data_IF_642191728844
#
_entry.id   IF_642191728844
#
_cell.length_a   1.000
_cell.length_b   1.000
_cell.length_c   1.000
_cell.angle_alpha   90.00
_cell.angle_beta   90.00
_cell.angle_gamma   90.00
#
_symmetry.space_group_name_H-M   'P 1'
#
loop_
_entity.id
_entity.type
_entity.pdbx_description
1 polymer ?
#
# COMPACT_ATOMS: atom_id res chain seq x y z
N UNK A 1 -20.12 8.50 2.78
CA UNK A 1 -18.82 7.88 3.79
C UNK A 1 -18.63 7.11 2.95
N UNK A 2 -18.84 5.98 2.32
CA UNK A 2 -17.94 4.98 1.60
C UNK A 2 -17.04 5.69 0.77
N UNK A 3 -17.43 6.40 -0.10
CA UNK A 3 -16.55 6.89 -0.96
C UNK A 3 -15.66 7.90 -0.87
N UNK A 4 -15.47 8.39 0.57
CA UNK A 4 -15.06 9.45 0.97
C UNK A 4 -13.92 8.45 1.73
N UNK A 5 -13.75 7.42 2.46
CA UNK A 5 -13.55 6.27 3.15
C UNK A 5 -12.30 5.16 2.07
N UNK A 6 -12.90 5.29 0.98
CA UNK A 6 -11.85 4.90 -0.47
C UNK A 6 -11.58 5.21 -0.51
N UNK A 7 -11.61 6.54 -1.18
CA UNK A 7 -10.81 7.95 -1.82
C UNK A 7 -9.42 8.29 -0.39
N UNK A 8 -10.14 8.22 0.85
CA UNK A 8 -9.29 8.28 1.49
C UNK A 8 -7.79 7.47 1.77
N UNK A 9 -8.75 6.24 1.68
CA UNK A 9 -7.36 4.86 1.21
C UNK A 9 -6.48 4.48 0.19
N UNK A 10 -6.74 5.02 -0.95
CA UNK A 10 -6.23 5.32 -1.99
C UNK A 10 -4.93 6.52 -1.93
N UNK A 11 -5.44 7.62 -1.55
CA UNK A 11 -4.59 8.77 -0.97
C UNK A 11 -3.39 8.41 -0.13
N UNK A 12 -3.96 8.13 1.28
CA UNK A 12 -2.66 6.69 1.73
C UNK A 12 -2.20 6.15 1.38
N UNK A 13 -2.27 5.23 0.55
CA UNK A 13 -1.40 4.19 -0.22
C UNK A 13 -0.44 4.91 -0.91
N UNK A 14 -1.09 5.80 -1.57
CA UNK A 14 0.04 7.04 -2.32
C UNK A 14 0.95 7.51 -1.71
N UNK A 15 0.33 8.32 -0.52
CA UNK A 15 1.67 9.02 0.68
C UNK A 15 2.13 8.20 1.67
N UNK A 16 1.52 6.84 2.02
CA UNK A 16 2.46 5.84 2.75
C UNK A 16 3.57 5.35 1.67
N UNK A 17 3.64 5.11 1.03
CA UNK A 17 4.66 4.67 -0.20
C UNK A 17 5.37 6.16 -0.47
N UNK A 18 5.13 7.18 -1.12
CA UNK A 18 5.95 8.45 -1.12
C UNK A 18 6.66 8.54 0.33
N UNK A 19 6.24 8.32 1.87
CA UNK A 19 7.09 8.84 2.88
C UNK A 19 7.95 7.97 2.97
N UNK A 20 7.00 6.28 2.67
CA UNK A 20 8.45 5.58 3.16
C UNK A 20 9.79 5.32 2.21
N UNK A 21 9.40 5.84 0.79
CA UNK A 21 10.18 5.89 -0.65
C UNK A 21 11.45 6.72 0.49
N UNK A 22 10.78 8.16 1.15
CA UNK A 22 12.02 9.28 1.38
C UNK A 22 12.54 8.58 3.19
N UNK A 23 12.18 8.12 3.70
CA UNK A 23 13.25 7.25 4.86
C UNK A 23 13.76 6.22 4.09
N UNK A 24 13.78 5.52 3.14
CA UNK A 24 14.64 5.14 2.44
C UNK A 24 16.14 5.53 1.88
N UNK A 25 15.19 6.89 1.31
CA UNK A 25 16.24 7.50 0.48
C UNK A 25 17.46 8.28 2.21
N UNK A 26 16.47 8.42 2.73
CA UNK A 26 17.33 9.48 4.01
C UNK A 26 18.34 8.97 5.12
N UNK A 27 17.59 7.09 4.92
CA UNK A 27 18.62 6.51 5.80
C UNK A 27 19.76 5.86 5.18
N UNK A 28 19.91 5.77 3.62
CA UNK A 28 20.16 5.37 2.94
C UNK A 28 22.30 5.92 2.75
N UNK A 29 21.75 7.05 3.10
CA UNK A 29 23.49 8.05 3.46
C UNK A 29 23.94 7.45 4.71
N UNK A 30 22.94 7.13 6.09
CA UNK A 30 24.01 6.24 7.10
C UNK A 30 24.20 4.79 6.73
N UNK A 31 22.96 4.08 5.94
CA UNK A 31 23.07 2.64 5.73
C UNK A 31 22.45 2.09 4.82
N UNK A 32 23.82 2.05 3.78
CA UNK A 32 22.85 1.98 2.20
C UNK A 32 22.71 0.61 2.06
N UNK A 33 23.24 -0.28 2.53
CA UNK A 33 23.16 -1.98 2.49
C UNK A 33 21.82 -2.12 3.00
N UNK A 34 21.51 -1.41 4.29
CA UNK A 34 19.78 -1.75 4.78
C UNK A 34 19.19 -2.25 3.23
N UNK A 35 18.78 -1.11 2.69
CA UNK A 35 18.01 -1.09 1.85
C UNK A 35 17.84 -1.60 0.80
N UNK A 36 18.79 -2.41 0.53
CA UNK A 36 19.00 -4.19 -0.49
C UNK A 36 18.93 -5.37 -0.02
N UNK A 37 18.59 -5.02 1.54
CA UNK A 37 18.08 -6.34 1.83
C UNK A 37 16.80 -6.53 2.00
N UNK A 38 16.30 -5.57 2.75
CA UNK A 38 14.63 -5.27 3.32
C UNK A 38 14.39 -4.80 2.39
N UNK A 39 13.58 -5.70 1.20
CA UNK A 39 12.44 -4.95 0.46
C UNK A 39 11.03 -4.20 0.62
N UNK A 40 10.33 -4.63 1.55
CA UNK A 40 9.52 -4.13 2.21
C UNK A 40 9.53 -3.21 3.09
N UNK A 41 8.97 -2.29 2.84
CA UNK A 41 9.17 -0.47 2.99
C UNK A 41 8.43 -0.27 4.45
N UNK A 42 7.62 -1.05 5.11
CA UNK A 42 6.97 -1.26 6.56
C UNK A 42 8.30 -1.70 7.68
N UNK A 43 8.63 -2.85 6.87
CA UNK A 43 9.76 -3.62 7.60
C UNK A 43 10.91 -3.27 7.84
N UNK A 44 11.59 -1.98 6.34
CA UNK A 44 12.59 -1.15 6.45
C UNK A 44 12.29 0.03 7.78
N UNK A 45 10.69 0.71 7.83
CA UNK A 45 10.88 1.38 8.81
C UNK A 45 10.93 1.22 10.33
N UNK A 46 10.34 -0.09 10.45
CA UNK A 46 10.72 -0.71 11.88
C UNK A 46 11.67 -1.28 12.07
N UNK A 47 12.93 -1.51 10.92
CA UNK A 47 14.43 -2.20 10.99
C UNK A 47 15.06 -0.83 11.28
N UNK A 48 15.00 0.51 11.00
CA UNK A 48 15.60 1.59 10.99
C UNK A 48 15.36 2.24 12.12
N UNK A 49 13.94 1.90 13.07
CA UNK A 49 13.62 2.41 14.44
C UNK A 49 14.97 1.43 15.10
N UNK A 50 14.78 0.19 14.69
CA UNK A 50 15.50 -0.39 15.66
C UNK A 50 17.14 -0.65 16.23
N UNK A 51 17.58 -0.45 14.51
CA UNK A 51 19.27 -0.30 14.46
C UNK A 51 19.44 1.48 14.94
N UNK A 52 19.13 2.30 14.65
CA UNK A 52 19.33 3.61 15.13
C UNK A 52 20.84 3.73 14.55
N UNK A 53 21.73 3.58 15.06
CA UNK A 53 23.09 3.70 15.02
C UNK A 53 23.92 2.42 14.50
N UNK A 54 24.66 2.04 13.53
CA UNK A 54 24.99 1.27 13.01
C UNK A 54 26.15 0.36 13.56
N UNK A 55 26.74 1.26 14.88
CA UNK A 55 27.43 0.99 15.71
C UNK A 55 26.71 -0.01 16.96
N UNK A 56 25.67 -0.03 17.47
CA UNK A 56 24.49 -0.29 18.74
C UNK A 56 23.85 -1.56 17.58
N UNK A 57 23.94 -1.95 16.21
CA UNK A 57 23.49 -2.89 15.30
C UNK A 57 24.44 -4.40 15.56
N UNK A 58 25.07 -4.46 16.18
CA UNK A 58 25.44 -5.48 16.45
C UNK A 58 25.20 -6.40 17.44
N UNK A 59 24.19 -5.20 18.46
CA UNK A 59 24.06 -5.96 20.11
C UNK A 59 22.33 -5.99 20.43
N UNK A 60 22.34 -5.84 18.65
CA UNK A 60 20.66 -5.86 19.04
C UNK A 60 20.08 -7.31 18.49
N UNK A 61 19.00 -7.61 19.56
CA UNK A 61 18.33 -8.82 18.57
C UNK A 61 17.23 -8.45 17.57
N UNK A 62 17.16 -8.72 16.22
CA UNK A 62 16.32 -8.14 15.73
C UNK A 62 15.12 -9.41 14.91
N UNK A 63 14.84 -10.41 16.21
CA UNK A 63 13.89 -11.83 15.71
C UNK A 63 12.71 -11.51 16.02
N UNK A 64 11.76 -10.16 16.68
CA UNK A 64 10.71 -9.72 16.75
C UNK A 64 10.22 -9.12 15.59
N UNK A 65 11.01 -9.01 14.55
CA UNK A 65 10.58 -7.90 13.09
C UNK A 65 11.40 -8.71 11.44
N UNK A 66 12.60 -9.04 11.97
CA UNK A 66 13.32 -10.29 10.63
C UNK A 66 13.24 -11.75 10.83
N UNK A 67 12.96 -12.21 9.41
CA UNK A 67 13.56 -13.56 10.05
C UNK A 67 15.19 -13.84 9.89
N UNK A 68 15.52 -14.50 10.92
CA UNK A 68 17.14 -15.04 11.01
C UNK A 68 17.95 -14.61 9.91
N UNK A 69 17.09 -15.18 8.69
CA UNK A 69 18.26 -15.26 7.25
C UNK A 69 18.76 -13.87 7.31
N UNK A 70 17.55 -12.69 7.57
CA UNK A 70 17.94 -11.57 6.78
C UNK A 70 18.41 -10.10 8.29
N UNK A 71 19.00 -10.81 9.58
CA UNK A 71 19.02 -10.87 10.62
C UNK A 71 20.86 -10.85 10.55
N UNK A 72 21.14 -11.89 9.81
CA UNK A 72 22.47 -12.41 10.03
C UNK A 72 23.29 -11.72 8.79
N UNK A 73 22.27 -11.42 7.57
CA UNK A 73 22.90 -11.30 6.32
C UNK A 73 23.04 -9.28 7.08
N UNK A 74 22.09 -8.87 7.86
CA UNK A 74 21.63 -7.17 8.39
C UNK A 74 23.16 -6.78 9.29
N UNK A 75 23.72 -7.99 10.32
CA UNK A 75 24.63 -7.88 11.18
C UNK A 75 26.16 -7.79 10.42
N UNK A 76 26.13 -8.96 8.97
CA UNK A 76 27.44 -8.76 8.67
C UNK A 76 27.75 -7.35 7.49
N UNK A 77 26.92 -6.66 6.96
CA UNK A 77 26.72 -5.74 6.51
C UNK A 77 26.59 -4.57 7.24
N UNK A 78 26.40 -4.48 8.60
CA UNK A 78 26.58 -3.84 9.39
C UNK A 78 28.37 -3.30 9.83
N UNK A 79 28.87 -4.48 9.73
CA UNK A 79 30.40 -4.39 9.82
C UNK A 79 31.15 -4.41 8.81
N UNK A 80 30.51 -4.29 7.71
CA UNK A 80 31.35 -3.80 6.42
C UNK A 80 30.56 -2.52 5.74
N UNK A 81 29.73 -2.00 6.38
CA UNK A 81 29.14 -0.71 5.95
C UNK A 81 29.76 0.27 5.87
N UNK A 82 29.95 1.23 4.44
CA UNK A 82 30.45 2.27 3.54
C UNK A 82 29.33 3.69 4.19
N UNK A 83 28.55 3.62 4.63
CA UNK A 83 27.59 4.77 5.33
C UNK A 83 28.53 5.95 6.11
N UNK A 84 28.07 7.11 6.05
CA UNK A 84 28.64 8.37 6.42
C UNK A 84 27.98 7.94 8.18
N UNK A 85 28.32 8.71 9.21
CA UNK A 85 27.95 8.60 10.41
C UNK A 85 27.38 10.41 10.16
N UNK A 86 26.06 9.86 11.07
CA UNK A 86 24.91 10.91 11.07
C UNK A 86 24.75 11.62 12.15
N UNK A 87 24.33 12.55 12.50
CA UNK A 87 24.62 13.93 14.18
C UNK A 87 22.86 12.97 14.67
N UNK A 88 23.17 12.77 15.40
CA UNK A 88 21.86 12.63 16.62
C UNK A 88 20.67 13.04 16.24
N UNK A 89 20.79 14.22 16.31
CA UNK A 89 19.68 15.59 15.51
C UNK A 89 18.94 14.70 14.69
N UNK A 90 19.36 14.45 13.27
CA UNK A 90 18.87 14.26 12.39
C UNK A 90 18.32 12.67 12.56
N UNK A 91 19.13 12.02 13.24
CA UNK A 91 19.07 10.24 13.27
C UNK A 91 17.40 10.37 14.09
N UNK A 92 17.33 11.28 15.16
CA UNK A 92 16.06 11.63 15.61
C UNK A 92 15.14 12.14 14.89
N UNK A 93 15.04 13.23 14.19
CA UNK A 93 13.80 13.37 13.03
C UNK A 93 13.87 12.05 11.95
N UNK A 94 14.97 11.50 11.56
CA UNK A 94 14.73 10.05 10.90
C UNK A 94 13.46 9.23 11.69
N UNK A 95 13.81 8.86 13.10
CA UNK A 95 13.08 8.17 13.73
C UNK A 95 12.04 8.23 13.94
N UNK A 96 11.56 9.57 13.81
CA UNK A 96 10.39 10.31 14.35
C UNK A 96 9.33 10.38 12.47
N UNK A 97 10.08 10.70 11.60
CA UNK A 97 9.11 9.98 10.26
C UNK A 97 9.13 8.17 10.54
N UNK A 98 9.89 7.46 10.85
CA UNK A 98 9.28 6.01 10.99
C UNK A 98 8.52 6.04 11.93
N UNK A 99 8.34 6.25 12.51
CA UNK A 99 6.74 6.48 13.70
C UNK A 99 5.64 6.94 13.06
N UNK A 100 5.64 7.93 12.45
CA UNK A 100 4.64 8.19 11.69
C UNK A 100 4.35 7.19 10.44
N UNK A 101 5.24 7.36 9.92
CA UNK A 101 4.92 5.74 8.60
C UNK A 101 4.83 4.53 9.21
N UNK A 102 4.81 4.40 10.34
CA UNK A 102 4.28 2.93 11.37
C UNK A 102 2.71 3.56 11.74
N UNK A 103 2.40 4.59 12.27
CA UNK A 103 1.01 5.05 12.39
C UNK A 103 0.16 5.27 11.72
N UNK A 104 1.04 5.85 10.06
CA UNK A 104 -0.05 5.57 8.85
C UNK A 104 -0.60 4.45 8.46
N UNK A 105 0.14 3.55 8.55
CA UNK A 105 0.10 1.97 8.22
C UNK A 105 -0.65 1.27 9.32
N UNK A 106 -1.27 1.64 10.39
CA UNK A 106 -1.58 1.49 11.53
C UNK A 106 -3.19 1.97 11.19
N UNK A 107 -3.33 3.31 10.72
CA UNK A 107 -4.42 4.03 10.68
C UNK A 107 -5.21 3.30 9.28
N UNK A 108 -4.34 3.00 8.11
CA UNK A 108 -4.63 2.34 7.11
C UNK A 108 -5.39 0.82 7.57
N UNK A 109 -4.72 0.58 7.98
CA UNK A 109 -5.70 -1.03 8.18
C UNK A 109 -7.26 -0.98 9.42
N UNK A 110 -6.95 -0.12 9.93
CA UNK A 110 -8.09 0.45 10.88
C UNK A 110 -8.92 0.93 9.80
N UNK A 111 -8.87 2.00 8.79
CA UNK A 111 -9.94 2.35 7.98
C UNK A 111 -10.07 1.43 7.09
N UNK A 112 -9.09 0.02 6.89
CA UNK A 112 -9.90 -0.84 5.62
C UNK A 112 -11.01 -1.51 6.68
N UNK A 113 -11.15 -2.14 8.12
CA UNK A 113 -11.88 -2.69 8.34
C UNK A 113 -12.70 -1.66 9.21
N UNK A 114 -13.14 -0.24 9.26
CA UNK A 114 -14.08 0.26 9.55
C UNK A 114 -15.01 0.39 7.72
N UNK A 115 -14.23 0.22 6.40
CA UNK A 115 -14.90 0.08 5.32
C UNK A 115 -15.46 -1.17 4.99
N UNK A 116 -14.57 -2.19 5.29
CA UNK A 116 -15.50 -3.77 5.34
C UNK A 116 -16.89 -3.95 6.38
N UNK A 117 -16.84 -3.37 7.44
CA UNK A 117 -18.06 -3.31 8.43
C UNK A 117 -19.11 -2.52 7.73
N UNK A 118 -18.80 -1.52 7.29
CA UNK A 118 -19.74 -0.46 6.77
C UNK A 118 -20.36 -1.23 5.39
N UNK A 119 -19.25 -1.82 4.25
CA UNK A 119 -19.30 -2.20 3.07
C UNK A 119 -20.64 -3.07 3.65
N UNK A 120 -20.63 -4.26 4.38
CA UNK A 120 -21.20 -5.21 4.96
C UNK A 120 -22.46 -5.22 5.19
N UNK A 121 -23.19 -3.80 5.88
CA UNK A 121 -24.06 -3.11 6.25
C UNK A 121 -24.93 -2.72 4.87
N UNK A 122 -23.89 -1.91 4.42
CA UNK A 122 -25.19 -0.91 3.02
C UNK A 122 -25.29 -1.93 2.13
N UNK A 123 -24.58 -2.78 1.76
CA UNK A 123 -24.41 -3.97 0.51
C UNK A 123 -24.01 -4.77 0.36
N UNK A 124 -24.26 -5.73 1.35
CA UNK A 124 -24.01 -7.35 1.25
C UNK A 124 -24.14 -7.83 -0.04
N UNK A 125 -24.87 -8.07 -0.77
CA UNK A 125 -24.94 -8.26 -2.12
C UNK A 125 -23.60 -8.10 -2.97
N UNK A 126 -23.47 -6.96 -2.88
CA UNK A 126 -22.10 -6.58 -3.86
C UNK A 126 -20.76 -7.35 -3.08
N UNK A 127 -20.74 -6.71 -1.98
CA UNK A 127 -20.14 -7.25 -0.97
C UNK A 127 -20.15 -9.03 -1.19
N UNK A 128 -20.53 -9.90 -1.38
CA UNK A 128 -20.41 -11.14 -1.42
C UNK A 128 -20.16 -11.58 -2.89
N UNK A 129 -20.56 -10.93 -3.72
CA UNK A 129 -20.34 -10.95 -5.24
C UNK A 129 -19.05 -10.48 -5.30
N UNK A 130 -18.71 -9.40 -5.28
CA UNK A 130 -17.32 -8.44 -5.80
C UNK A 130 -15.99 -8.67 -4.91
N UNK A 131 -16.65 -8.78 -3.84
CA UNK A 131 -15.73 -8.17 -2.28
C UNK A 131 -15.63 -6.86 -1.93
N UNK A 132 -15.70 -6.32 -0.75
CA UNK A 132 -15.78 -5.29 -0.28
C UNK A 132 -14.90 -3.66 -1.34
N UNK A 133 -13.42 -4.04 -1.26
CA UNK A 133 -12.94 -3.28 -1.98
C UNK A 133 -13.58 -2.79 -3.20
N UNK A 134 -13.47 -3.52 -4.45
CA UNK A 134 -13.62 -3.42 -5.46
C UNK A 134 -15.27 -3.22 -5.52
N UNK A 135 -16.05 -3.57 -4.31
CA UNK A 135 -17.60 -2.88 -4.36
C UNK A 135 -17.33 -1.17 -3.65
N UNK A 136 -16.89 -0.50 -3.13
CA UNK A 136 -16.28 0.19 -2.94
C UNK A 136 -15.97 1.18 -3.93
N UNK A 137 -15.02 0.92 -4.43
CA UNK A 137 -14.40 0.88 -5.50
C UNK A 137 -15.67 1.78 -6.94
N UNK A 138 -16.51 0.69 -7.44
CA UNK A 138 -17.92 0.48 -7.86
C UNK A 138 -18.35 1.71 -7.33
N UNK A 139 -18.91 1.74 -5.88
CA UNK A 139 -19.94 2.97 -5.90
C UNK A 139 -19.19 4.18 -5.55
N UNK A 140 -18.25 4.14 -5.35
CA UNK A 140 -17.07 6.07 -5.54
C UNK A 140 -17.20 5.83 -6.91
N UNK A 141 -16.92 5.54 -7.81
CA UNK A 141 -16.92 5.43 -9.65
C UNK A 141 -18.56 6.13 -10.08
N UNK A 142 -19.71 5.25 -9.44
CA UNK A 142 -20.84 5.89 -9.45
C UNK A 142 -21.31 7.03 -8.89
N UNK A 143 -20.36 7.97 -7.85
CA UNK A 143 -21.19 8.56 -7.02
C UNK A 143 -22.06 8.43 -6.00
N UNK A 144 -22.85 7.29 -6.63
CA UNK A 144 -24.04 6.60 -5.48
C UNK A 144 -24.34 5.41 -5.32
N UNK A 145 -24.36 4.69 -4.36
CA UNK A 145 -25.41 3.12 -4.92
C UNK A 145 -26.08 3.49 -5.67
N UNK A 146 -27.61 4.26 -5.36
CA UNK A 146 -28.46 4.76 -6.42
C UNK A 146 -28.14 4.96 -8.17
N UNK A 147 -27.28 5.32 -8.36
CA UNK A 147 -26.79 5.87 -9.29
C UNK A 147 -26.06 4.18 -10.30
N UNK A 148 -25.25 4.04 -9.50
CA UNK A 148 -24.82 2.76 -9.46
C UNK A 148 -25.93 1.57 -10.15
N UNK A 149 -26.57 1.21 -9.23
CA UNK A 149 -27.73 0.52 -9.73
C UNK A 149 -28.90 0.84 -10.82
N UNK A 150 -28.64 2.11 -11.39
CA UNK A 150 -29.29 2.47 -12.65
C UNK A 150 -27.95 2.29 -13.93
N UNK A 151 -26.78 1.76 -13.80
CA UNK A 151 -26.31 1.42 -14.47
C UNK A 151 -26.41 0.06 -15.49
N UNK A 152 -26.47 -0.20 -16.65
CA UNK A 152 -26.79 -1.50 -17.39
C UNK A 152 -25.39 -2.49 -16.73
N UNK A 153 -25.88 -3.39 -16.52
CA UNK A 153 -24.76 -4.76 -16.71
C UNK A 153 -23.02 -4.85 -17.82
N UNK A 154 -23.79 -4.01 -18.80
CA UNK A 154 -22.52 -3.62 -19.59
C UNK A 154 -21.69 -2.17 -19.40
N UNK A 155 -22.32 -1.34 -18.91
CA UNK A 155 -21.71 -0.10 -18.25
C UNK A 155 -21.16 -0.69 -16.84
N UNK A 156 -21.40 -1.20 -15.99
CA UNK A 156 -21.04 -2.06 -14.70
C UNK A 156 -19.49 -2.88 -15.16
N UNK A 157 -19.48 -3.26 -16.79
CA UNK A 157 -18.12 -4.44 -16.85
C UNK A 157 -17.07 -3.33 -16.92
N UNK A 158 -17.03 -2.57 -18.07
CA UNK A 158 -16.19 -1.17 -18.63
C UNK A 158 -16.12 -0.33 -17.50
N UNK A 159 -16.91 -0.11 -16.39
CA UNK A 159 -16.43 0.83 -15.45
C UNK A 159 -15.13 1.20 -15.06
N UNK A 160 -14.26 2.12 -14.74
CA UNK A 160 -13.21 2.23 -14.82
C UNK A 160 -11.59 2.82 -15.57
N UNK A 161 -12.48 2.05 -17.08
CA UNK A 161 -11.62 1.52 -18.32
C UNK A 161 -12.67 2.61 -19.40
N UNK A 162 -12.81 3.45 -19.33
CA UNK A 162 -13.72 4.65 -19.62
C UNK A 162 -12.64 5.64 -21.06
N UNK A 163 -11.05 6.10 -20.42
CA UNK A 163 -10.49 6.66 -21.35
C UNK A 163 -10.00 5.20 -22.04
N UNK A 164 -9.70 4.26 -21.86
CA UNK A 164 -9.20 3.63 -23.46
C UNK A 164 -10.70 2.70 -24.19
N UNK A 165 -11.87 2.80 -23.40
CA UNK A 165 -12.83 2.57 -24.46
C UNK A 165 -13.23 3.71 -25.11
N UNK A 166 -12.96 4.61 -24.89
CA UNK A 166 -13.46 6.10 -25.77
C UNK A 166 -12.85 6.04 -26.80
N UNK A 167 -11.28 5.29 -26.39
CA UNK A 167 -9.98 5.54 -27.55
C UNK A 167 -9.98 4.57 -28.57
N UNK A 168 -10.60 4.03 -28.24
CA UNK A 168 -10.91 2.39 -28.75
C UNK A 168 -12.28 2.94 -29.01
N UNK A 169 -13.45 3.49 -29.43
CA UNK A 169 -14.06 3.96 -30.45
C UNK A 169 -13.72 4.94 -31.20
N UNK A 170 -13.18 5.59 -31.06
CA UNK A 170 -12.73 6.77 -31.78
C UNK A 170 -11.58 6.48 -33.19
N UNK A 171 -10.59 5.30 -32.47
CA UNK A 171 -9.61 4.68 -33.31
C UNK A 171 -10.49 3.40 -33.96
N UNK A 172 -11.28 3.09 -33.91
CA UNK A 172 -12.11 1.64 -34.47
C UNK A 172 -11.54 0.27 -34.19
N UNK A 173 -10.39 0.38 -32.52
CA UNK A 173 -9.95 -0.59 -32.25
C UNK A 173 -10.61 -1.41 -31.56
N UNK A 174 -10.56 -2.22 -30.43
CA UNK A 174 -10.89 -3.80 -29.65
C UNK A 174 -10.81 -2.80 -28.63
N UNK A 175 -12.30 -2.90 -27.72
CA UNK A 175 -12.68 -2.10 -26.95
C UNK A 175 -11.86 -3.00 -25.63
N UNK A 176 -11.63 -2.42 -24.44
CA UNK A 176 -11.87 -3.04 -23.13
C UNK A 176 -12.86 -4.04 -22.83
N UNK A 177 -12.41 -5.22 -22.12
CA UNK A 177 -12.89 -6.55 -21.80
C UNK A 177 -13.85 -6.25 -20.50
N UNK A 178 -12.86 -5.23 -19.49
CA UNK A 178 -13.25 -5.02 -18.21
C UNK A 178 -12.46 -3.80 -17.68
N UNK A 179 -12.94 -3.91 -16.58
CA UNK A 179 -12.77 -2.27 -16.01
C UNK A 179 -12.47 -2.76 -14.75
N UNK A 180 -12.54 -2.06 -13.62
CA UNK A 180 -12.83 -2.28 -12.21
C UNK A 180 -13.00 -3.79 -11.53
N UNK A 181 -13.95 -4.33 -12.35
CA UNK A 181 -13.73 -5.29 -12.07
C UNK A 181 -12.89 -6.86 -12.10
N UNK A 182 -12.05 -6.13 -12.81
CA UNK A 182 -10.56 -6.99 -12.96
C UNK A 182 -9.98 -7.52 -11.65
N UNK A 183 -9.70 -6.99 -10.84
CA UNK A 183 -9.75 -7.20 -9.61
C UNK A 183 -10.35 -7.92 -8.81
N UNK A 184 -11.46 -8.29 -9.01
CA UNK A 184 -12.28 -9.14 -8.62
C UNK A 184 -12.24 -10.40 -7.87
N UNK A 185 -11.99 -11.14 -6.71
CA UNK A 185 -12.08 -12.77 -6.74
C UNK A 185 -12.33 -13.62 -7.80
N UNK A 186 -13.21 -13.65 -7.96
CA UNK A 186 -13.77 -14.29 -9.20
C UNK A 186 -13.58 -14.59 -10.65
N UNK A 187 -12.62 -13.37 -11.12
CA UNK A 187 -12.10 -13.16 -11.78
C UNK A 187 -10.66 -13.93 -12.53
N UNK A 188 -9.98 -13.31 -11.23
CA UNK A 188 -8.70 -14.04 -10.85
C UNK A 188 -8.77 -15.53 -10.73
N UNK A 189 -9.69 -16.32 -10.62
CA UNK A 189 -9.82 -17.25 -10.40
C UNK A 189 -9.83 -17.81 -11.81
N UNK A 190 -10.97 -16.97 -12.85
CA UNK A 190 -10.52 -17.90 -13.38
C UNK A 190 -9.69 -17.48 -15.36
N UNK A 191 -8.74 -16.56 -14.34
CA UNK A 191 -7.45 -16.36 -15.58
C UNK A 191 -6.48 -17.51 -14.90
N UNK A 192 -6.84 -17.95 -14.15
CA UNK A 192 -5.65 -19.15 -13.52
C UNK A 192 -5.89 -20.88 -14.16
#
# INVERSE_FOLDING_TARGET
MIIQAIGLLDDLDKELNTYAMRVREWYRWHFPELAKIVFDNILYAKAVKLVGNHTNAADLDFSKVLLEEIETELKEAAVISMGTEVSELDLMNIKELCDQVLSLSEYRAQLYDYLKNRMNIIALNLTALVGELVGAHLIAHGGSLLNLAKHPGSTIQILGAEKTLFRAFKTKHATPIYGLIYHASLIGQAAA
#
